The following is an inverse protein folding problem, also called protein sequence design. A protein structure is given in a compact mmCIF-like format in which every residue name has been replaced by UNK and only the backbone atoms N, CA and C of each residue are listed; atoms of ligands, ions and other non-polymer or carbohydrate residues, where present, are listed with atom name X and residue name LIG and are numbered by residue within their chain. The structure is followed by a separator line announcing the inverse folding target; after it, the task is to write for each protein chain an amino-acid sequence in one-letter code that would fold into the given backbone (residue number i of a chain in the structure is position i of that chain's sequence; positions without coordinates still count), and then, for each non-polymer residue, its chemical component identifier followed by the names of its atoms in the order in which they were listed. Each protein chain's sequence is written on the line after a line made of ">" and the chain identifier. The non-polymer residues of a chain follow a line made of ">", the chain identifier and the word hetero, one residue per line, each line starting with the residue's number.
data_IF_382216612606
#
_entry.id   IF_382216612606
#
_cell.length_a   1.000
_cell.length_b   1.000
_cell.length_c   1.000
_cell.angle_alpha   90.00
_cell.angle_beta   90.00
_cell.angle_gamma   90.00
#
_symmetry.space_group_name_H-M   'P 1'
#
loop_
_entity.id
_entity.type
_entity.pdbx_description
1 polymer ?
#
# COMPACT_ATOMS: atom_id res chain seq x y z
N UNK A 1 25.55 14.54 3.63
CA UNK A 1 23.57 15.08 3.42
C UNK A 1 23.18 13.75 3.77
N UNK A 2 22.62 13.64 5.18
CA UNK A 2 21.85 12.76 5.71
C UNK A 2 20.77 12.69 4.20
N UNK A 3 19.99 12.03 3.77
CA UNK A 3 19.47 11.78 2.51
C UNK A 3 17.76 12.07 3.27
N UNK A 4 17.01 12.58 4.01
CA UNK A 4 16.11 12.60 3.58
C UNK A 4 14.90 11.49 3.22
N UNK A 5 14.58 10.15 3.94
CA UNK A 5 13.78 9.25 2.73
C UNK A 5 12.16 9.42 3.17
N UNK A 6 11.76 10.10 1.98
CA UNK A 6 10.41 10.37 2.02
C UNK A 6 9.69 8.81 1.72
N UNK A 7 8.40 9.18 2.50
CA UNK A 7 7.91 7.36 2.70
C UNK A 7 6.50 7.33 1.97
N UNK A 8 5.69 6.29 1.54
CA UNK A 8 4.46 7.18 1.13
C UNK A 8 4.05 6.12 2.73
N UNK A 9 3.33 6.21 3.58
CA UNK A 9 2.42 5.63 4.84
C UNK A 9 1.34 5.65 5.00
N UNK A 10 0.33 5.31 5.82
CA UNK A 10 -0.80 5.62 6.38
C UNK A 10 -0.63 5.10 8.28
N UNK A 11 -1.33 5.78 8.53
CA UNK A 11 -1.41 5.51 10.42
C UNK A 11 -2.37 3.52 10.19
N UNK A 12 -1.30 2.89 10.94
CA UNK A 12 -2.38 2.14 11.20
C UNK A 12 -2.80 1.59 12.46
N UNK A 13 -4.24 0.85 12.10
CA UNK A 13 -5.32 0.87 12.66
C UNK A 13 -4.50 0.08 14.40
N UNK A 14 -4.99 0.00 15.54
CA UNK A 14 -4.45 -0.79 16.81
C UNK A 14 -4.47 -1.97 16.49
N UNK A 15 -5.48 -1.97 15.50
CA UNK A 15 -5.60 -3.61 15.37
C UNK A 15 -4.76 -4.35 14.06
N UNK A 16 -4.45 -3.67 13.28
CA UNK A 16 -3.23 -4.09 12.51
C UNK A 16 -1.94 -4.12 13.16
N UNK A 17 -1.67 -2.75 13.84
CA UNK A 17 -0.30 -2.73 14.51
C UNK A 17 -0.14 -3.99 15.78
N UNK A 18 -1.31 -4.32 15.92
CA UNK A 18 -1.26 -5.10 17.58
C UNK A 18 -1.35 -7.11 16.80
N UNK A 19 -1.47 -6.58 15.72
CA UNK A 19 -1.18 -8.06 15.26
C UNK A 19 0.17 -8.48 14.52
N UNK A 20 0.49 -7.32 13.88
CA UNK A 20 2.07 -7.42 13.35
C UNK A 20 2.89 -7.27 14.50
N UNK A 21 3.10 -6.38 15.51
CA UNK A 21 3.59 -6.32 16.47
C UNK A 21 3.86 -8.02 17.16
N UNK A 22 2.52 -8.40 17.84
CA UNK A 22 2.56 -9.92 17.64
C UNK A 22 3.05 -10.87 17.07
N UNK A 23 2.98 -10.79 15.78
CA UNK A 23 3.65 -11.61 15.05
C UNK A 23 4.91 -12.05 14.88
N UNK A 24 5.66 -10.51 14.59
CA UNK A 24 6.95 -10.07 14.76
C UNK A 24 8.20 -10.98 16.17
N UNK A 25 6.83 -10.42 16.94
CA UNK A 25 7.60 -11.08 17.89
C UNK A 25 7.47 -12.86 18.51
N UNK A 26 6.47 -13.23 18.11
CA UNK A 26 6.20 -14.27 18.13
C UNK A 26 7.06 -15.28 17.35
N UNK A 27 7.68 -14.76 16.64
CA UNK A 27 8.97 -15.52 15.39
C UNK A 27 10.13 -14.75 15.85
N UNK A 28 9.85 -14.11 16.64
CA UNK A 28 11.66 -13.81 17.34
C UNK A 28 12.03 -14.87 18.05
N UNK A 29 10.83 -14.89 19.64
CA UNK A 29 10.95 -15.60 20.72
C UNK A 29 10.87 -17.01 20.23
N UNK A 30 10.21 -17.51 19.60
CA UNK A 30 9.92 -18.72 19.43
C UNK A 30 9.79 -19.09 17.95
N UNK A 31 11.39 -19.15 17.30
CA UNK A 31 11.70 -19.21 15.52
C UNK A 31 11.29 -20.51 15.03
N UNK A 32 11.32 -21.82 15.94
CA UNK A 32 11.13 -23.32 15.29
C UNK A 32 9.62 -23.33 15.54
N UNK A 33 8.76 -22.22 15.97
CA UNK A 33 6.89 -22.84 16.14
C UNK A 33 6.86 -22.24 14.88
N UNK A 34 5.83 -22.72 14.63
CA UNK A 34 4.40 -22.36 13.63
C UNK A 34 3.41 -21.35 14.16
N UNK A 35 3.42 -20.31 13.37
CA UNK A 35 3.01 -19.04 13.58
C UNK A 35 1.94 -18.46 12.66
N UNK A 36 1.37 -19.69 11.62
CA UNK A 36 0.81 -19.50 10.22
C UNK A 36 -0.66 -18.63 10.76
N UNK A 37 -1.45 -18.57 12.31
CA UNK A 37 -2.48 -18.28 12.68
C UNK A 37 -2.53 -16.87 12.85
N UNK A 38 -1.67 -16.70 13.39
CA UNK A 38 -1.20 -15.06 13.77
C UNK A 38 -0.79 -14.20 12.21
N UNK A 39 0.23 -15.13 11.30
CA UNK A 39 -0.14 -14.36 9.81
C UNK A 39 -0.97 -14.31 9.21
N UNK A 40 -2.23 -15.32 9.19
CA UNK A 40 -3.36 -15.28 8.44
C UNK A 40 -4.38 -13.95 9.13
N UNK A 41 -3.85 -14.01 10.49
CA UNK A 41 -4.57 -12.59 11.05
C UNK A 41 -4.39 -11.44 10.70
N UNK A 42 -3.08 -11.17 9.88
CA UNK A 42 -2.54 -9.97 9.78
C UNK A 42 -3.40 -9.48 8.15
N UNK A 43 -3.40 -10.40 7.56
CA UNK A 43 -3.53 -10.08 5.93
C UNK A 43 -5.04 -9.53 5.73
N UNK A 44 -6.10 -9.87 6.40
CA UNK A 44 -7.12 -8.84 6.11
C UNK A 44 -7.74 -7.85 6.67
N UNK A 45 -7.06 -7.51 7.83
CA UNK A 45 -6.80 -5.88 8.21
C UNK A 45 -5.95 -4.92 7.32
N UNK A 46 -4.64 -5.61 7.19
CA UNK A 46 -4.05 -5.12 6.31
C UNK A 46 -4.54 -4.75 4.61
N UNK A 47 -4.70 -5.80 4.01
CA UNK A 47 -5.76 -5.67 2.55
C UNK A 47 -6.59 -4.35 2.68
N UNK A 48 -7.30 -4.33 3.46
CA UNK A 48 -8.64 -3.38 3.61
C UNK A 48 -8.09 -2.07 4.52
N UNK A 49 -7.06 -1.43 5.25
CA UNK A 49 -6.15 -1.17 5.16
C UNK A 49 -5.57 -0.23 4.01
N UNK A 50 -4.95 -0.48 3.13
CA UNK A 50 -4.07 -0.41 1.78
C UNK A 50 -5.58 0.03 0.60
N UNK A 51 -6.42 -1.12 1.02
CA UNK A 51 -7.40 -0.66 -0.41
C UNK A 51 -8.26 0.44 0.57
N UNK A 52 -8.49 0.57 1.48
CA UNK A 52 -9.01 2.10 2.10
C UNK A 52 -8.06 3.44 1.71
N UNK A 53 -6.98 3.19 2.46
CA UNK A 53 -5.59 4.74 1.81
C UNK A 53 -5.91 5.09 0.48
N UNK A 54 -5.64 3.87 -0.41
CA UNK A 54 -5.58 4.42 -1.82
C UNK A 54 -6.80 4.63 -2.88
N UNK A 55 -7.97 4.16 -2.52
CA UNK A 55 -9.13 4.53 -3.02
C UNK A 55 -10.37 4.66 -2.40
N UNK A 56 -10.71 4.19 -1.30
CA UNK A 56 -12.17 5.06 -0.60
C UNK A 56 -11.50 6.54 0.22
N UNK A 57 -10.64 6.51 1.23
CA UNK A 57 -9.90 6.98 2.39
C UNK A 57 -9.94 8.60 1.35
N UNK A 58 -9.67 8.91 0.17
CA UNK A 58 -9.57 9.78 -0.98
C UNK A 58 -11.24 10.82 -1.54
N UNK A 59 -11.50 9.56 -1.08
CA UNK A 59 -13.21 9.72 -2.00
C UNK A 59 -14.26 10.13 -0.88
N UNK A 60 -14.02 9.56 0.53
CA UNK A 60 -14.48 9.77 1.67
C UNK A 60 -14.00 11.43 2.04
N UNK A 61 -13.05 11.93 2.35
CA UNK A 61 -12.07 13.07 2.31
C UNK A 61 -13.09 14.24 1.67
N UNK A 62 -13.42 13.83 0.44
CA UNK A 62 -14.41 15.03 -0.27
C UNK A 62 -15.93 14.58 -0.25
N UNK A 63 -16.52 13.56 0.38
CA UNK A 63 -17.65 12.91 -0.21
C UNK A 63 -18.13 12.83 -1.47
N UNK A 64 -17.05 12.62 -2.66
CA UNK A 64 -17.22 12.42 -3.76
C UNK A 64 -18.10 11.54 -4.23
N UNK A 65 -18.91 11.89 -5.21
CA UNK A 65 -19.46 10.73 -5.58
C UNK A 65 -19.76 10.93 -7.52
N UNK A 66 -20.61 9.59 -7.72
CA UNK A 66 -20.60 10.11 -9.61
C UNK A 66 -19.74 9.13 -10.08
N UNK A 67 -19.82 8.86 -11.90
CA UNK A 67 -19.34 8.16 -12.53
C UNK A 67 -17.49 7.81 -12.40
N UNK A 68 -17.09 8.61 -11.61
CA UNK A 68 -15.22 8.68 -12.07
C UNK A 68 -15.20 7.87 -10.53
N UNK A 69 -16.01 8.15 -9.56
CA UNK A 69 -15.76 7.33 -8.50
C UNK A 69 -16.16 5.76 -8.51
N UNK A 70 -17.86 5.65 -9.63
CA UNK A 70 -17.64 4.50 -9.58
C UNK A 70 -16.57 3.53 -10.42
N UNK A 71 -15.69 4.24 -10.86
CA UNK A 71 -14.64 3.79 -11.81
C UNK A 71 -13.57 3.20 -10.73
N UNK A 72 -13.30 4.16 -9.63
CA UNK A 72 -12.01 4.08 -8.72
C UNK A 72 -12.53 2.83 -7.94
N UNK A 73 -14.03 2.44 -7.35
CA UNK A 73 -14.58 2.13 -6.57
C UNK A 73 -14.80 0.35 -7.59
N UNK A 74 -15.06 0.35 -8.60
CA UNK A 74 -14.90 -0.60 -9.33
C UNK A 74 -13.55 -1.40 -9.53
N UNK A 75 -12.32 -0.90 -10.22
CA UNK A 75 -11.13 -1.22 -9.44
C UNK A 75 -11.17 -1.36 -8.00
N UNK A 76 -11.17 -0.52 -7.32
CA UNK A 76 -10.89 -1.33 -5.61
C UNK A 76 -11.62 -3.37 -5.47
N UNK A 77 -12.77 -2.99 -6.24
CA UNK A 77 -13.44 -4.33 -5.99
C UNK A 77 -12.66 -5.35 -6.78
N UNK A 78 -12.04 -5.43 -7.71
CA UNK A 78 -11.04 -5.94 -8.17
C UNK A 78 -9.93 -6.45 -7.54
N UNK A 79 -9.34 -5.60 -7.33
CA UNK A 79 -7.95 -5.67 -6.22
C UNK A 79 -8.25 -6.89 -5.23
N UNK A 80 -9.39 -5.93 -4.51
CA UNK A 80 -9.72 -6.68 -3.13
C UNK A 80 -9.69 -8.23 -3.18
N UNK A 81 -10.97 -8.65 -4.52
CA UNK A 81 -10.93 -9.88 -4.57
C UNK A 81 -9.83 -10.77 -4.81
N UNK A 82 -8.95 -10.40 -5.82
CA UNK A 82 -7.26 -11.00 -6.35
C UNK A 82 -6.98 -11.11 -5.00
N UNK A 83 -6.97 -9.78 -4.51
CA UNK A 83 -5.73 -9.93 -3.33
C UNK A 83 -6.01 -10.86 -1.58
N UNK A 84 -7.37 -10.83 -1.67
CA UNK A 84 -7.57 -11.84 -0.44
C UNK A 84 -7.63 -13.38 -0.95
N UNK A 85 -8.28 -13.27 -2.45
CA UNK A 85 -8.26 -14.54 -3.56
C UNK A 85 -6.69 -15.40 -2.97
N UNK A 86 -5.92 -14.48 -3.02
CA UNK A 86 -4.21 -14.81 -3.03
C UNK A 86 -3.49 -14.93 -1.51
N UNK A 87 -3.83 -14.10 -0.47
CA UNK A 87 -3.24 -14.29 0.71
C UNK A 87 -4.06 -15.24 1.36
N UNK A 88 -5.18 -15.86 0.98
CA UNK A 88 -6.14 -17.29 1.81
C UNK A 88 -5.54 -18.50 1.27
N UNK A 89 -4.64 -18.05 -0.02
CA UNK A 89 -4.62 -19.29 -0.76
C UNK A 89 -2.76 -19.69 -0.33
N UNK A 90 -2.42 -18.11 0.00
CA UNK A 90 -0.09 -18.61 0.09
C UNK A 90 -0.19 -18.71 1.85
N UNK A 91 -0.72 -17.69 2.30
CA UNK A 91 -0.44 -17.81 3.61
C UNK A 91 -0.58 -19.12 4.85
N UNK A 92 -1.48 -19.77 4.25
CA UNK A 92 -1.66 -20.89 5.53
C UNK A 92 -1.05 -22.28 4.75
N UNK A 93 -0.20 -21.79 3.82
CA UNK A 93 0.75 -22.92 3.98
C UNK A 93 2.30 -22.52 3.53
N UNK A 94 2.57 -21.26 4.33
CA UNK A 94 4.00 -20.77 4.71
C UNK A 94 4.67 -21.99 5.50
N UNK A 95 6.20 -21.90 5.58
CA UNK A 95 6.69 -23.10 6.25
C UNK A 95 7.02 -21.34 7.47
N UNK A 96 8.38 -22.14 8.56
CA UNK A 96 8.55 -21.53 9.69
C UNK A 96 9.40 -20.62 9.01
N UNK A 97 10.89 -21.03 8.20
CA UNK A 97 11.58 -20.10 7.19
C UNK A 97 10.62 -19.29 6.76
N UNK A 98 9.93 -19.33 5.95
CA UNK A 98 9.04 -18.39 5.07
C UNK A 98 8.17 -17.06 6.15
N UNK A 99 7.68 -18.08 7.11
CA UNK A 99 7.35 -16.93 8.12
C UNK A 99 8.31 -15.81 8.56
N UNK A 100 9.67 -16.25 9.18
CA UNK A 100 10.35 -15.14 9.78
C UNK A 100 11.14 -14.58 8.48
N UNK A 101 10.43 -14.72 7.35
CA UNK A 101 11.41 -14.07 6.37
C UNK A 101 9.91 -12.59 5.96
N UNK A 102 8.86 -13.13 5.96
CA UNK A 102 7.61 -12.26 6.12
C UNK A 102 7.50 -11.65 7.55
N UNK A 103 7.78 -12.37 8.58
CA UNK A 103 7.91 -11.16 9.69
C UNK A 103 9.08 -9.68 9.59
N UNK A 104 10.54 -10.25 9.08
CA UNK A 104 11.09 -9.76 8.62
C UNK A 104 10.75 -8.30 7.53
N UNK A 105 9.96 -9.03 6.46
CA UNK A 105 9.41 -7.79 5.68
C UNK A 105 7.94 -7.56 6.48
N UNK A 106 7.21 -7.49 7.19
CA UNK A 106 6.16 -6.92 7.93
C UNK A 106 7.21 -5.97 9.00
N UNK A 107 8.19 -6.21 9.87
CA UNK A 107 8.86 -5.29 10.00
C UNK A 107 9.28 -4.64 9.29
N UNK A 108 10.13 -4.17 8.30
CA UNK A 108 10.27 -3.07 7.09
C UNK A 108 9.66 -2.00 6.61
N UNK A 109 7.72 -2.72 6.71
CA UNK A 109 6.95 -1.76 6.46
C UNK A 109 6.54 -1.29 7.43
N UNK A 110 6.73 -1.63 8.80
CA UNK A 110 6.46 -0.66 9.85
C UNK A 110 7.28 0.19 10.37
N UNK A 111 6.55 1.45 10.15
CA UNK A 111 7.62 2.89 10.64
C UNK A 111 6.60 3.42 11.77
N UNK A 112 7.67 3.93 12.67
CA UNK A 112 7.31 4.60 13.77
C UNK A 112 7.38 5.95 13.58
N UNK A 113 6.56 6.95 14.21
CA UNK A 113 6.89 7.90 14.14
C UNK A 113 5.77 8.98 15.58
N UNK A 114 6.53 9.89 16.17
CA UNK A 114 5.83 10.49 17.27
C UNK A 114 5.07 9.72 18.27
N UNK A 115 5.69 8.19 18.57
CA UNK A 115 4.44 7.26 19.09
C UNK A 115 3.77 6.92 18.44
N UNK A 116 3.32 7.01 17.49
CA UNK A 116 2.42 6.40 16.46
C UNK A 116 2.72 5.52 15.25
N UNK A 117 2.41 4.55 15.39
CA UNK A 117 2.76 3.56 14.30
C UNK A 117 2.15 3.61 12.82
N UNK A 118 2.58 3.76 11.80
CA UNK A 118 2.56 3.70 10.37
C UNK A 118 2.85 2.36 9.60
N UNK A 119 2.17 1.97 9.04
CA UNK A 119 2.56 0.74 7.43
C UNK A 119 2.63 2.14 6.09
N UNK A 120 4.01 1.60 5.66
CA UNK A 120 5.00 2.28 4.67
C UNK A 120 6.04 1.75 3.60
N UNK A 121 6.38 2.44 2.94
CA UNK A 121 7.42 2.03 1.85
C UNK A 121 8.47 3.44 1.71
N UNK A 122 9.91 3.39 1.25
CA UNK A 122 9.99 4.61 0.92
C UNK A 122 9.68 5.06 -1.08
N UNK A 123 9.69 6.37 -0.49
CA UNK A 123 9.79 6.73 -2.07
C UNK A 123 11.43 6.85 -2.89
N UNK A 124 11.33 5.99 -4.44
CA UNK A 124 12.42 6.62 -4.39
C UNK A 124 13.07 8.17 -4.67
N UNK A 125 13.78 8.66 -4.73
CA UNK A 125 14.13 10.05 -4.77
C UNK A 125 13.73 10.89 -5.41
N UNK A 126 13.82 10.44 -6.46
CA UNK A 126 13.12 10.71 -7.85
C UNK A 126 11.77 11.46 -7.65
N UNK A 127 11.08 10.22 -7.22
CA UNK A 127 9.70 9.76 -7.19
C UNK A 127 9.06 11.02 -6.23
N UNK A 128 10.07 10.89 -5.08
CA UNK A 128 9.52 11.87 -3.77
C UNK A 128 9.37 13.73 -4.57
N UNK A 129 11.12 13.80 -4.87
CA UNK A 129 11.25 15.46 -5.54
C UNK A 129 9.97 15.20 -6.24
N UNK A 130 9.68 14.96 -7.36
CA UNK A 130 8.23 15.16 -8.29
C UNK A 130 6.98 15.03 -7.63
N UNK A 131 6.82 13.89 -6.77
CA UNK A 131 5.59 14.14 -5.53
C UNK A 131 4.89 15.71 -4.78
N UNK A 132 6.58 16.00 -4.66
CA UNK A 132 6.50 16.88 -3.19
C UNK A 132 5.36 18.53 -4.68
N UNK A 133 7.14 18.60 -6.06
CA UNK A 133 6.37 19.51 -6.92
C UNK A 133 5.33 19.44 -7.50
N UNK A 134 4.35 18.24 -7.67
CA UNK A 134 2.84 17.91 -8.28
C UNK A 134 2.28 18.00 -7.22
N UNK A 135 2.40 18.26 -6.55
CA UNK A 135 1.50 18.37 -4.95
C UNK A 135 1.24 19.61 -5.00
N UNK A 136 2.08 20.76 -4.47
CA UNK A 136 2.48 21.66 -4.59
C UNK A 136 1.67 22.71 -5.32
N UNK A 137 1.86 22.22 -7.26
CA UNK A 137 1.47 22.73 -8.03
C UNK A 137 -0.14 23.03 -8.06
N UNK A 138 -0.79 21.71 -7.58
CA UNK A 138 -2.11 22.13 -7.20
C UNK A 138 -3.01 22.39 -5.75
N UNK A 139 -2.03 22.32 -4.87
CA UNK A 139 -2.38 23.33 -3.87
C UNK A 139 -2.31 24.62 -4.40
N UNK A 140 -1.21 25.05 -5.36
CA UNK A 140 -0.93 26.21 -5.69
C UNK A 140 -2.01 26.79 -7.43
N UNK A 141 -2.97 26.13 -7.11
CA UNK A 141 -4.20 25.72 -8.39
C UNK A 141 -3.80 25.89 -9.69
N UNK A 142 -2.29 25.41 -9.92
CA UNK A 142 -1.64 25.55 -11.23
C UNK A 142 -1.31 23.89 -11.51
N UNK A 143 -2.41 23.10 -10.72
CA UNK A 143 -2.31 21.51 -10.86
C UNK A 143 -1.95 20.97 -12.65
N UNK A 144 -1.25 20.12 -13.15
CA UNK A 144 -1.48 19.46 -14.28
C UNK A 144 -1.70 18.12 -13.72
N UNK A 145 -3.28 17.69 -14.84
CA UNK A 145 -3.53 16.37 -14.24
C UNK A 145 -2.60 15.19 -15.46
N UNK A 146 -1.51 15.62 -16.01
CA UNK A 146 -1.19 14.76 -16.74
C UNK A 146 0.08 14.06 -15.80
N UNK A 147 0.74 15.33 -14.68
CA UNK A 147 2.07 15.21 -13.85
C UNK A 147 1.63 14.34 -12.54
N UNK A 148 -0.05 14.48 -12.29
CA UNK A 148 -0.74 14.00 -10.81
C UNK A 148 -0.87 12.29 -11.94
N UNK A 149 -1.02 12.49 -12.64
CA UNK A 149 -1.41 10.71 -13.61
C UNK A 149 0.21 9.66 -13.03
N UNK A 150 1.09 10.31 -13.42
CA UNK A 150 2.80 10.20 -13.29
C UNK A 150 3.08 10.19 -12.08
N UNK A 151 2.89 10.68 -10.97
CA UNK A 151 3.17 10.66 -9.46
C UNK A 151 1.88 9.70 -9.08
N UNK A 152 0.84 9.87 -9.37
CA UNK A 152 0.24 8.26 -8.63
C UNK A 152 0.33 6.83 -9.06
N UNK A 153 0.43 6.85 -10.49
CA UNK A 153 0.76 5.86 -11.43
C UNK A 153 2.45 5.35 -10.80
N UNK A 154 3.52 5.94 -9.94
CA UNK A 154 4.62 5.72 -9.24
C UNK A 154 3.96 5.01 -7.99
N UNK A 155 3.21 6.05 -7.54
CA UNK A 155 3.07 5.86 -5.87
C UNK A 155 1.96 4.06 -5.77
N UNK A 156 1.29 3.97 -6.87
CA UNK A 156 0.84 2.81 -7.20
C UNK A 156 1.68 1.51 -7.59
N UNK A 157 2.73 1.48 -8.16
CA UNK A 157 3.55 0.88 -8.88
C UNK A 157 4.46 0.58 -7.28
N UNK A 158 4.76 1.58 -6.68
CA UNK A 158 5.60 1.09 -5.25
C UNK A 158 4.49 0.76 -4.40
N UNK A 159 3.28 0.66 -4.22
CA UNK A 159 2.07 -0.57 -3.34
C UNK A 159 2.53 -1.58 -3.77
N UNK A 160 2.11 -2.03 -4.98
CA UNK A 160 2.20 -3.26 -5.87
C UNK A 160 3.62 -3.95 -5.44
N UNK A 161 4.93 -3.65 -5.73
CA UNK A 161 6.09 -3.36 -5.13
C UNK A 161 6.19 -4.17 -3.52
N UNK A 162 5.81 -3.42 -2.94
CA UNK A 162 6.10 -3.38 -1.46
C UNK A 162 5.41 -4.57 -1.12
N UNK A 163 3.85 -3.85 -1.09
CA UNK A 163 2.78 -5.11 -0.68
C UNK A 163 2.68 -6.10 -0.99
N UNK A 164 2.67 -6.33 -2.44
CA UNK A 164 2.47 -7.76 -3.13
C UNK A 164 3.57 -8.19 -3.17
N UNK A 165 4.43 -7.58 -4.65
CA UNK A 165 6.00 -8.62 -4.69
C UNK A 165 7.03 -8.90 -3.90
N UNK A 166 7.05 -8.10 -3.11
CA UNK A 166 7.57 -8.56 -1.75
C UNK A 166 7.88 -9.55 -0.88
N UNK A 167 6.35 -9.20 -0.94
CA UNK A 167 5.70 -10.40 0.41
C UNK A 167 5.48 -11.72 -0.44
N UNK A 168 5.23 -11.06 -1.38
CA UNK A 168 4.97 -13.00 -2.04
C UNK A 168 6.40 -13.28 -2.45
N UNK A 169 7.50 -12.72 -3.05
CA UNK A 169 9.02 -12.81 -2.88
C UNK A 169 9.56 -13.52 -1.46
N UNK A 170 9.03 -13.34 -0.18
CA UNK A 170 9.55 -13.89 0.30
C UNK A 170 9.36 -15.63 0.61
N UNK A 171 8.78 -16.25 -0.43
CA UNK A 171 7.46 -17.15 -0.48
C UNK A 171 8.24 -18.66 -1.84
N UNK A 172 8.50 -19.46 -1.44
CA UNK A 172 8.90 -20.61 -2.06
C UNK A 172 7.20 -21.48 -2.95
N UNK A 173 7.59 -20.51 -4.19
CA UNK A 173 6.28 -20.72 -4.99
C UNK A 173 6.61 -21.98 -5.84
N UNK A 174 5.72 -23.22 -5.71
CA UNK A 174 5.64 -24.29 -6.77
C UNK A 174 4.16 -23.64 -8.29
N UNK A 175 4.92 -24.14 -9.16
CA UNK A 175 4.53 -23.82 -10.60
C UNK A 175 2.88 -23.09 -10.45
N UNK A 176 2.53 -24.07 -10.01
CA UNK A 176 0.72 -23.68 -10.16
C UNK A 176 0.56 -22.58 -8.91
N UNK A 177 1.33 -21.50 -7.63
CA UNK A 177 1.37 -21.11 -7.27
C UNK A 177 1.86 -19.94 -7.73
N UNK A 178 3.26 -20.05 -8.94
CA UNK A 178 3.77 -18.87 -9.81
C UNK A 178 2.60 -18.35 -10.56
N UNK A 179 1.76 -19.59 -11.58
CA UNK A 179 0.63 -18.69 -12.06
C UNK A 179 -0.69 -18.21 -11.70
N UNK A 180 -0.77 -18.36 -10.04
CA UNK A 180 -2.04 -17.24 -9.73
C UNK A 180 -0.90 -16.44 -9.25
N UNK A 181 -0.13 -15.88 -8.76
CA UNK A 181 0.55 -14.69 -8.75
C UNK A 181 0.40 -13.81 -9.85
N UNK A 182 1.12 -14.54 -10.59
CA UNK A 182 0.95 -13.50 -11.70
C UNK A 182 -0.05 -13.06 -12.63
N UNK A 183 -1.14 -14.29 -12.30
CA UNK A 183 -2.30 -13.79 -13.02
C UNK A 183 -3.30 -12.68 -11.67
N UNK A 184 -2.62 -12.69 -10.36
CA UNK A 184 -3.21 -11.99 -9.43
C UNK A 184 -2.88 -10.86 -9.65
N UNK A 185 -1.63 -10.57 -9.92
CA UNK A 185 -0.49 -9.19 -9.73
C UNK A 185 -0.68 -8.77 -11.07
N UNK A 186 -1.17 -9.09 -12.27
CA UNK A 186 -1.71 -8.85 -13.77
C UNK A 186 -3.03 -8.15 -13.28
N UNK A 187 -3.85 -8.59 -12.69
CA UNK A 187 -4.96 -8.31 -12.40
C UNK A 187 -5.06 -6.93 -11.81
N UNK A 188 -4.43 -7.15 -10.55
CA UNK A 188 -4.19 -6.01 -9.90
C UNK A 188 -3.75 -4.66 -10.38
N UNK A 189 -2.70 -4.83 -10.88
CA UNK A 189 -1.84 -3.89 -11.86
C UNK A 189 -3.01 -3.27 -12.71
N UNK A 190 -3.41 -3.62 -13.81
CA UNK A 190 -4.56 -3.49 -14.97
C UNK A 190 -5.45 -3.02 -14.14
N UNK A 191 -6.33 -3.15 -12.62
CA UNK A 191 -6.76 -2.49 -11.77
C UNK A 191 -6.43 -1.07 -11.62
N UNK A 192 -5.31 -0.95 -10.96
CA UNK A 192 -4.49 0.11 -10.33
C UNK A 192 -4.54 1.38 -11.44
N UNK A 193 -4.27 0.89 -12.80
CA UNK A 193 -3.84 1.97 -13.87
C UNK A 193 -5.21 2.57 -14.00
N UNK A 194 -6.22 1.26 -14.61
CA UNK A 194 -7.80 1.90 -14.51
C UNK A 194 -7.95 3.37 -13.24
N UNK A 195 -7.92 2.97 -12.49
CA UNK A 195 -8.24 3.74 -11.27
C UNK A 195 -6.98 5.46 -11.49
N UNK A 196 -5.91 5.25 -11.67
CA UNK A 196 -5.21 5.87 -11.63
C UNK A 196 -5.17 7.17 -13.11
N UNK A 197 -5.51 6.15 -13.76
CA UNK A 197 -5.47 6.71 -15.74
C UNK A 197 -6.64 7.11 -16.13
N UNK A 198 -7.97 6.71 -15.17
CA UNK A 198 -9.16 7.12 -15.64
C UNK A 198 -9.91 7.44 -14.26
N UNK A 199 -9.98 6.89 -13.43
CA UNK A 199 -10.91 7.59 -12.17
C UNK A 199 -10.86 9.04 -12.18
N UNK A 200 -9.12 9.00 -11.23
CA UNK A 200 -8.51 10.60 -11.05
C UNK A 200 -8.48 11.39 -12.50
N UNK A 201 -8.29 11.56 -13.84
CA UNK A 201 -9.10 12.37 -14.55
C UNK A 201 -10.33 12.64 -14.68
N UNK A 202 -11.03 11.89 -14.61
CA UNK A 202 -12.30 12.01 -14.69
C UNK A 202 -13.01 12.49 -13.18
N UNK A 203 -12.31 13.13 -12.27
CA UNK A 203 -12.67 13.76 -10.92
C UNK A 203 -13.53 15.46 -11.06
N UNK A 204 -13.83 15.57 -10.82
CA UNK A 204 -14.77 16.92 -11.01
C UNK A 204 -13.63 17.87 -10.29
N UNK A 205 -13.97 19.64 -10.91
CA UNK A 205 -12.62 20.39 -10.48
C UNK A 205 -12.45 21.05 -9.12
N UNK A 206 -13.36 20.45 -8.49
CA UNK A 206 -13.91 20.73 -7.04
C UNK A 206 -12.94 19.56 -6.09
N UNK A 207 -12.62 18.35 -6.30
CA UNK A 207 -12.77 17.49 -5.56
C UNK A 207 -10.89 17.05 -5.72
N UNK A 208 -10.58 17.36 -7.27
CA UNK A 208 -8.92 17.21 -7.45
C UNK A 208 -7.76 17.95 -6.34
N UNK A 209 -8.28 19.07 -5.64
CA UNK A 209 -6.95 19.96 -5.11
C UNK A 209 -7.25 19.07 -3.46
N UNK A 210 -8.85 18.75 -2.90
CA UNK A 210 -8.82 17.95 -1.57
C UNK A 210 -7.86 16.38 -2.36
N UNK A 211 -8.21 15.67 -3.16
CA UNK A 211 -7.70 14.21 -2.98
C UNK A 211 -6.18 14.46 -2.92
N UNK A 212 -5.51 15.26 -4.28
CA UNK A 212 -4.18 15.51 -4.10
C UNK A 212 -3.79 15.65 -2.31
N UNK A 213 -4.51 16.73 -1.82
CA UNK A 213 -3.84 16.82 -0.59
C UNK A 213 -3.96 15.77 0.00
N UNK A 214 -4.99 14.66 0.21
CA UNK A 214 -5.13 13.17 1.08
C UNK A 214 -4.24 12.86 0.62
N UNK A 215 -3.83 12.11 -0.37
CA UNK A 215 -2.23 11.81 -0.80
C UNK A 215 -0.96 12.54 -0.71
N UNK A 216 -1.18 14.09 -0.64
CA UNK A 216 0.09 14.64 0.25
C UNK A 216 0.37 14.04 1.65
N UNK A 217 -1.00 14.32 2.30
CA UNK A 217 -0.81 13.71 3.84
C UNK A 217 0.03 12.81 4.14
N UNK A 218 0.02 11.42 3.13
CA UNK A 218 0.32 10.17 3.22
C UNK A 218 2.00 10.44 3.21
N UNK A 219 2.92 11.89 2.63
CA UNK A 219 4.02 11.21 3.07
C UNK A 219 4.50 11.77 4.26
N UNK A 220 5.43 11.08 4.84
CA UNK A 220 6.08 11.01 5.93
C UNK A 220 7.53 11.41 5.75
N UNK A 221 7.97 12.23 6.13
CA UNK A 221 9.47 12.33 6.38
C UNK A 221 9.94 11.90 7.72
N UNK A 222 10.51 10.71 7.28
CA UNK A 222 11.45 9.89 8.38
C UNK A 222 12.87 10.47 8.30
N UNK A 223 13.15 11.37 9.09
CA UNK A 223 14.34 11.42 9.39
C UNK A 223 15.15 10.24 11.26
N UNK A 224 16.05 9.68 10.29
CA UNK A 224 16.87 8.72 10.98
C UNK A 224 17.17 9.05 12.46
N UNK A 225 17.03 8.62 13.53
CA UNK A 225 17.07 8.32 14.93
C UNK A 225 18.69 9.60 14.98
N UNK A 226 18.86 10.45 15.53
CA UNK A 226 20.06 10.81 15.53
C UNK A 226 20.82 10.59 16.82
#
# INVERSE_FOLDING_TARGET
>A
MSQTSLYVAFPASDTLRDRIDAFIDATAREPGRNHVDSLDAIMDPFLDEVLHTYFTGPIDAVNAKGPAVNVILGAMKVISKAAHGLAGRLMRKTSVEEQQALAAHFSALRLEKDGQVFIGYPLTPALAERASLVFQEFADGQGEMKHLVEVMDGISAGAIENYLDKTVGNLELGRINRGLVAGARATIKKASASSVEKGIPAMDREHRQPVVAYFESLLLDLRPAT
#
